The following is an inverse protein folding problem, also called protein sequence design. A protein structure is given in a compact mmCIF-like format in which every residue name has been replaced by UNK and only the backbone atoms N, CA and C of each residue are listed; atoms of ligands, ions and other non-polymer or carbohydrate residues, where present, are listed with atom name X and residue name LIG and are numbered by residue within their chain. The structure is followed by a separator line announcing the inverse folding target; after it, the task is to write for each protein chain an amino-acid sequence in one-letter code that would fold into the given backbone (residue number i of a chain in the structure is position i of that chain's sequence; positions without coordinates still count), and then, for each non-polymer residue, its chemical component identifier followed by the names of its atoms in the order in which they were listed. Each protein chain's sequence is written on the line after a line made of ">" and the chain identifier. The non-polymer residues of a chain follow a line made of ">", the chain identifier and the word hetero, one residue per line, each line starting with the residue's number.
data_IF_280483570340
#
_entry.id   IF_280483570340
#
_cell.length_a   1.000
_cell.length_b   1.000
_cell.length_c   1.000
_cell.angle_alpha   90.00
_cell.angle_beta   90.00
_cell.angle_gamma   90.00
#
_symmetry.space_group_name_H-M   'P 1'
#
loop_
_entity.id
_entity.type
_entity.pdbx_description
1 polymer ?
#
# COMPACT_ATOMS: atom_id res chain seq x y z
N UNK A 1 -7.34 77.03 50.80
CA UNK A 1 -9.27 76.83 50.90
C UNK A 1 -9.73 77.54 49.97
N UNK A 2 -11.03 77.05 49.70
CA UNK A 2 -11.32 77.25 48.08
C UNK A 2 -12.02 78.56 48.06
N UNK A 3 -12.57 79.12 47.09
CA UNK A 3 -13.31 80.05 46.01
C UNK A 3 -12.67 80.96 45.67
N UNK A 4 -12.47 81.35 44.35
CA UNK A 4 -13.75 82.01 43.61
C UNK A 4 -13.73 83.46 43.58
N UNK A 5 -14.46 84.35 42.70
CA UNK A 5 -14.78 84.08 41.64
C UNK A 5 -14.22 84.85 40.39
N UNK A 6 -14.86 85.54 39.24
CA UNK A 6 -15.92 85.21 37.99
C UNK A 6 -15.47 85.33 36.40
N UNK A 7 -16.29 85.00 35.84
CA UNK A 7 -16.43 85.04 34.23
C UNK A 7 -16.29 86.69 33.78
N UNK A 8 -15.96 86.77 32.29
CA UNK A 8 -16.92 87.32 31.19
C UNK A 8 -16.63 87.02 30.06
N UNK A 9 -16.91 87.30 28.78
CA UNK A 9 -18.26 86.14 27.96
C UNK A 9 -17.48 86.10 26.40
N UNK A 10 -18.30 85.31 25.63
CA UNK A 10 -17.96 84.49 24.38
C UNK A 10 -17.66 85.34 23.42
N UNK A 11 -17.30 84.87 22.39
CA UNK A 11 -17.28 84.71 20.75
C UNK A 11 -15.83 84.17 19.99
N UNK A 12 -15.41 84.53 18.95
CA UNK A 12 -16.91 84.05 17.75
C UNK A 12 -16.54 82.78 16.94
N UNK A 13 -16.87 82.94 15.70
CA UNK A 13 -16.88 82.82 14.25
C UNK A 13 -16.93 81.20 13.98
N UNK A 14 -18.10 80.55 13.23
CA UNK A 14 -17.73 80.44 11.44
C UNK A 14 -16.91 79.25 11.10
N UNK A 15 -17.40 78.15 11.08
CA UNK A 15 -17.08 76.67 9.91
C UNK A 15 -16.14 77.32 8.91
N UNK A 16 -15.15 76.81 8.51
CA UNK A 16 -14.42 76.24 7.19
C UNK A 16 -15.28 75.94 6.34
N UNK A 17 -14.64 76.24 5.26
CA UNK A 17 -15.03 75.60 3.97
C UNK A 17 -13.46 75.86 3.54
N UNK A 18 -12.63 74.88 3.34
CA UNK A 18 -11.16 74.87 2.19
C UNK A 18 -11.63 74.07 1.13
N UNK A 19 -10.66 74.10 0.14
CA UNK A 19 -10.15 73.68 -0.62
C UNK A 19 -10.95 74.15 -2.13
N UNK A 20 -10.44 74.71 -3.23
CA UNK A 20 -9.78 74.03 -4.26
C UNK A 20 -8.43 75.05 -4.70
N UNK A 21 -7.09 75.09 -4.44
CA UNK A 21 -6.04 75.34 -4.26
C UNK A 21 -5.44 73.95 -5.13
N UNK A 22 -5.28 74.15 -6.36
CA UNK A 22 -4.52 73.37 -7.18
C UNK A 22 -3.04 73.32 -7.03
N UNK A 23 -2.54 73.08 -6.02
CA UNK A 23 -0.88 72.94 -6.30
C UNK A 23 -0.22 72.02 -6.91
N UNK A 24 -0.30 72.50 -8.23
CA UNK A 24 0.51 72.11 -9.48
C UNK A 24 1.88 71.14 -8.97
N UNK A 25 1.67 69.74 -8.98
CA UNK A 25 3.52 69.38 -8.42
C UNK A 25 4.04 69.84 -9.43
N UNK A 26 5.33 70.76 -8.86
CA UNK A 26 6.33 71.12 -10.37
C UNK A 26 6.78 70.19 -10.81
N UNK A 27 6.91 70.16 -12.18
CA UNK A 27 7.64 69.05 -13.01
C UNK A 27 9.01 68.47 -12.24
N UNK A 28 9.74 69.11 -11.43
CA UNK A 28 11.04 69.45 -10.96
C UNK A 28 10.70 68.38 -10.15
N UNK A 29 9.68 68.44 -9.05
CA UNK A 29 8.81 67.79 -7.78
C UNK A 29 8.52 66.41 -7.75
N UNK A 30 8.19 66.34 -9.18
CA UNK A 30 7.62 64.93 -9.54
C UNK A 30 9.05 64.24 -10.20
N UNK A 31 9.80 64.56 -10.91
CA UNK A 31 11.12 63.81 -11.29
C UNK A 31 12.05 63.66 -9.89
N UNK A 32 11.79 64.46 -8.79
CA UNK A 32 13.07 64.41 -7.76
C UNK A 32 12.20 63.36 -6.80
N UNK A 33 11.02 63.58 -6.97
CA UNK A 33 10.02 62.26 -6.07
C UNK A 33 10.42 60.51 -7.02
N UNK A 34 10.30 60.87 -8.34
CA UNK A 34 10.33 59.53 -8.93
C UNK A 34 11.75 58.87 -8.81
N UNK A 35 12.68 59.63 -8.51
CA UNK A 35 14.07 59.60 -8.88
C UNK A 35 14.77 58.86 -7.19
N UNK A 36 14.05 59.71 -6.05
CA UNK A 36 14.36 59.67 -4.94
C UNK A 36 13.61 57.91 -4.27
N UNK A 37 12.66 57.84 -5.22
CA UNK A 37 12.16 55.67 -4.73
C UNK A 37 13.06 55.68 -5.68
N UNK A 38 13.19 55.33 -7.21
CA UNK A 38 14.36 54.49 -7.62
C UNK A 38 15.37 54.52 -6.98
N UNK A 39 15.77 55.36 -6.02
CA UNK A 39 17.04 55.44 -5.43
C UNK A 39 17.24 54.79 -4.54
N UNK A 40 16.31 54.53 -4.00
CA UNK A 40 15.39 54.39 -2.33
C UNK A 40 15.54 52.97 -2.93
N UNK A 41 14.58 52.17 -4.16
CA UNK A 41 14.57 50.76 -4.14
C UNK A 41 16.00 50.64 -4.64
N UNK A 42 16.95 50.93 -5.48
CA UNK A 42 18.23 50.98 -5.84
C UNK A 42 19.03 50.22 -4.28
N UNK A 43 18.85 51.08 -3.23
CA UNK A 43 20.10 51.05 -2.31
C UNK A 43 19.48 50.05 -1.65
N UNK A 44 17.90 49.78 -1.61
CA UNK A 44 17.03 48.84 -0.54
C UNK A 44 17.47 47.05 -1.67
N UNK A 45 17.71 47.27 -2.64
CA UNK A 45 17.94 45.98 -3.38
C UNK A 45 19.21 45.90 -3.11
N UNK A 46 20.26 46.86 -3.46
CA UNK A 46 21.66 46.79 -3.23
C UNK A 46 22.15 46.25 -1.77
N UNK A 47 21.67 46.37 -0.86
CA UNK A 47 21.71 46.21 0.49
C UNK A 47 21.22 44.88 0.74
N UNK A 48 19.59 44.22 0.63
CA UNK A 48 19.06 43.00 0.36
C UNK A 48 20.31 41.73 0.01
N UNK A 49 20.72 42.24 -1.19
CA UNK A 49 21.99 41.33 -2.04
C UNK A 49 22.69 41.15 -0.67
N UNK A 50 23.76 42.16 -0.28
CA UNK A 50 24.97 42.52 0.74
C UNK A 50 24.23 41.25 1.73
N UNK A 51 23.48 41.19 2.30
CA UNK A 51 22.91 40.11 2.98
C UNK A 51 23.11 39.11 3.21
N UNK A 52 23.43 38.35 1.89
CA UNK A 52 23.74 37.07 1.57
C UNK A 52 25.16 36.74 1.55
N UNK A 53 25.23 36.78 2.68
CA UNK A 53 26.76 36.90 3.42
C UNK A 53 27.70 35.38 2.97
N UNK A 54 28.60 34.98 2.11
CA UNK A 54 29.89 33.99 1.47
C UNK A 54 29.74 33.19 2.71
N UNK A 55 29.17 33.57 4.11
CA UNK A 55 29.42 32.58 5.14
C UNK A 55 28.03 31.63 5.36
N UNK A 56 26.69 32.30 4.65
CA UNK A 56 25.46 31.45 4.71
C UNK A 56 25.41 30.28 3.87
N UNK A 57 26.04 30.93 2.84
CA UNK A 57 26.15 30.38 1.87
C UNK A 57 27.25 28.44 2.15
N UNK A 58 28.74 29.14 2.41
CA UNK A 58 29.50 27.77 3.01
C UNK A 58 28.76 27.49 3.90
N UNK A 59 28.11 28.11 4.93
CA UNK A 59 27.37 27.20 5.77
C UNK A 59 26.07 25.95 5.20
N UNK A 60 25.37 26.39 4.26
CA UNK A 60 24.55 25.33 3.56
C UNK A 60 25.30 24.80 2.92
N UNK A 61 26.42 24.77 1.81
CA UNK A 61 27.31 24.11 1.19
C UNK A 61 28.48 23.02 2.24
N UNK A 62 28.90 23.08 3.32
CA UNK A 62 29.19 22.43 4.76
C UNK A 62 27.95 21.29 5.27
N UNK A 63 26.59 21.73 5.24
CA UNK A 63 25.78 21.60 6.12
C UNK A 63 25.12 20.43 4.72
N UNK A 64 25.04 20.70 3.30
CA UNK A 64 25.02 19.80 2.88
C UNK A 64 25.51 18.85 1.68
N UNK A 65 27.30 19.05 2.22
CA UNK A 65 28.21 17.97 1.92
C UNK A 65 28.08 17.06 3.59
N UNK A 66 27.58 17.31 4.63
CA UNK A 66 27.79 16.57 5.93
C UNK A 66 26.41 15.71 5.92
N UNK A 67 25.33 15.81 5.05
CA UNK A 67 23.89 15.66 4.80
C UNK A 67 24.50 14.15 3.81
N UNK A 68 25.10 14.65 2.47
CA UNK A 68 25.51 13.75 1.67
C UNK A 68 26.06 12.74 1.97
N UNK A 69 27.47 13.03 3.21
CA UNK A 69 28.34 12.00 3.67
C UNK A 69 27.41 10.79 4.35
N UNK A 70 26.48 11.60 5.23
CA UNK A 70 25.97 10.96 6.01
C UNK A 70 24.80 10.03 5.53
N UNK A 71 24.06 10.43 4.32
CA UNK A 71 23.54 9.14 3.46
C UNK A 71 24.52 8.31 2.74
N UNK A 72 25.07 9.01 2.65
CA UNK A 72 26.42 7.42 1.35
C UNK A 72 26.61 6.67 3.12
N UNK A 73 27.11 7.00 3.85
CA UNK A 73 27.29 6.01 4.78
C UNK A 73 25.93 5.43 5.51
N UNK A 74 24.78 5.80 5.85
CA UNK A 74 23.68 5.10 5.67
C UNK A 74 23.57 4.26 4.96
N UNK A 75 23.56 4.54 3.87
CA UNK A 75 23.51 3.73 2.39
C UNK A 75 24.49 2.24 2.43
N UNK A 76 25.39 2.63 3.23
CA UNK A 76 26.47 1.64 2.78
C UNK A 76 26.05 0.55 4.02
N UNK A 77 25.75 1.14 5.20
CA UNK A 77 25.33 0.41 6.40
C UNK A 77 24.09 -0.37 6.44
N UNK A 78 23.23 -0.02 5.95
CA UNK A 78 21.93 -0.72 4.55
C UNK A 78 22.43 -1.97 4.06
N UNK A 79 23.07 -1.38 2.81
CA UNK A 79 23.68 -2.53 2.31
C UNK A 79 24.09 -3.87 3.27
N UNK A 80 25.33 -3.02 3.73
CA UNK A 80 26.13 -4.45 4.56
C UNK A 80 25.10 -5.37 5.47
N UNK A 81 24.07 -4.40 6.41
CA UNK A 81 23.04 -5.18 7.15
C UNK A 81 22.12 -6.31 5.69
N UNK A 82 21.55 -5.58 4.72
CA UNK A 82 20.51 -6.38 3.94
C UNK A 82 21.88 -7.44 3.48
N UNK A 83 23.01 -7.82 3.13
CA UNK A 83 23.68 -8.59 2.54
C UNK A 83 23.41 -9.72 3.42
N UNK A 84 23.87 -9.35 5.11
CA UNK A 84 24.26 -10.27 6.28
C UNK A 84 22.83 -10.79 6.59
N UNK A 85 21.73 -9.97 6.47
CA UNK A 85 20.50 -10.47 6.51
C UNK A 85 20.11 -11.49 4.92
N UNK A 86 20.01 -11.33 4.12
CA UNK A 86 20.46 -12.12 2.62
C UNK A 86 20.83 -13.80 2.87
N UNK A 87 22.23 -13.60 3.84
CA UNK A 87 22.88 -14.48 4.14
C UNK A 87 22.38 -15.46 5.60
N UNK A 88 21.88 -14.94 6.48
CA UNK A 88 21.82 -15.42 7.84
C UNK A 88 20.28 -16.05 7.95
N UNK A 89 18.91 -15.45 7.29
CA UNK A 89 17.62 -15.76 7.27
C UNK A 89 17.66 -17.26 6.87
N UNK A 90 18.56 -17.69 5.73
CA UNK A 90 17.89 -18.66 4.85
C UNK A 90 18.24 -19.85 6.47
N UNK A 91 19.29 -19.52 6.91
CA UNK A 91 19.51 -20.72 8.47
C UNK A 91 18.10 -20.58 9.09
N UNK A 92 17.39 -19.69 9.50
CA UNK A 92 16.43 -19.81 9.89
C UNK A 92 15.26 -20.18 9.31
N UNK A 93 14.84 -20.33 8.07
CA UNK A 93 13.64 -20.32 7.22
C UNK A 93 13.78 -21.77 6.40
N UNK A 94 14.86 -22.37 6.33
CA UNK A 94 15.40 -23.22 5.89
C UNK A 94 14.74 -24.59 6.57
N UNK A 95 14.02 -26.07 5.67
CA UNK A 95 13.19 -26.80 6.14
C UNK A 95 11.95 -26.07 6.77
N UNK A 96 11.55 -25.06 6.94
CA UNK A 96 10.62 -24.77 8.19
C UNK A 96 8.89 -25.42 7.50
N UNK A 97 8.97 -25.63 6.35
CA UNK A 97 7.85 -25.39 5.28
C UNK A 97 8.14 -27.10 4.52
N UNK A 98 8.58 -27.86 5.15
CA UNK A 98 8.83 -29.46 4.64
C UNK A 98 7.34 -30.39 4.77
N UNK A 99 6.68 -30.68 3.56
CA UNK A 99 6.02 -31.22 3.20
C UNK A 99 4.79 -30.19 3.45
N UNK A 100 4.62 -29.35 3.22
CA UNK A 100 3.90 -28.19 2.94
C UNK A 100 3.60 -27.90 1.22
N UNK A 101 2.13 -27.99 1.51
CA UNK A 101 1.64 -27.79 -0.18
C UNK A 101 1.32 -26.25 0.17
N UNK A 102 1.72 -25.77 -1.11
CA UNK A 102 1.28 -24.15 -0.90
C UNK A 102 0.75 -23.97 -2.39
N UNK A 103 -0.44 -23.27 -2.66
CA UNK A 103 -1.07 -22.64 -3.48
C UNK A 103 -1.09 -21.13 -3.32
N UNK A 104 -0.21 -20.42 -4.48
CA UNK A 104 -0.47 -19.06 -4.59
C UNK A 104 -1.53 -17.73 -5.51
N UNK A 105 -2.08 -17.43 -4.65
CA UNK A 105 -2.77 -16.64 -5.65
C UNK A 105 -2.55 -14.78 -5.75
N UNK A 106 -2.42 -14.41 -6.67
CA UNK A 106 -2.31 -13.17 -6.84
C UNK A 106 -3.57 -12.71 -8.10
N UNK A 107 -3.05 -11.70 -8.97
CA UNK A 107 -3.86 -10.68 -9.55
C UNK A 107 -2.88 -10.46 -10.84
N UNK A 108 -3.47 -9.70 -12.04
CA UNK A 108 -3.05 -9.35 -12.82
C UNK A 108 -2.47 -7.76 -12.63
N UNK A 109 -1.31 -7.52 -13.02
CA UNK A 109 -0.55 -6.32 -12.73
C UNK A 109 0.20 -6.31 -11.90
N UNK A 110 0.32 -7.23 -11.01
CA UNK A 110 0.99 -7.50 -9.46
C UNK A 110 2.22 -7.65 -10.17
N UNK A 111 3.44 -6.95 -9.53
CA UNK A 111 5.10 -6.89 -9.73
C UNK A 111 5.26 -8.42 -9.58
N UNK A 112 6.24 -8.64 -10.86
CA UNK A 112 6.44 -9.90 -11.14
C UNK A 112 7.49 -10.74 -9.86
N UNK A 113 8.37 -9.02 -9.71
CA UNK A 113 9.25 -9.81 -8.69
C UNK A 113 9.01 -10.02 -7.74
N UNK A 114 7.68 -9.11 -7.03
CA UNK A 114 6.98 -9.84 -5.73
C UNK A 114 6.73 -10.74 -5.80
N UNK A 115 5.97 -11.45 -6.87
CA UNK A 115 5.49 -13.03 -7.18
C UNK A 115 6.78 -13.98 -6.75
N UNK A 116 7.65 -13.39 -7.39
CA UNK A 116 9.13 -14.23 -7.58
C UNK A 116 9.78 -14.09 -5.90
N UNK A 117 9.63 -13.53 -5.49
CA UNK A 117 10.16 -13.61 -3.86
C UNK A 117 8.92 -14.26 -2.72
N UNK A 118 7.80 -13.79 -2.90
CA UNK A 118 7.14 -14.75 -2.15
C UNK A 118 6.80 -16.64 -2.92
N UNK A 119 7.53 -16.72 -4.22
CA UNK A 119 7.63 -18.04 -4.73
C UNK A 119 8.79 -18.82 -4.27
N UNK A 120 9.98 -18.23 -3.84
CA UNK A 120 11.27 -18.04 -3.57
C UNK A 120 11.23 -18.57 -2.29
N UNK A 121 10.19 -17.88 -1.32
CA UNK A 121 10.65 -17.66 -0.19
C UNK A 121 10.23 -18.83 0.21
N UNK A 122 8.59 -19.77 -0.59
CA UNK A 122 8.68 -21.02 0.05
C UNK A 122 9.14 -21.90 0.02
N UNK A 123 9.51 -21.83 -1.57
CA UNK A 123 10.52 -22.95 -1.89
C UNK A 123 11.63 -23.25 -1.28
N UNK A 124 12.50 -21.97 -0.38
CA UNK A 124 14.17 -22.19 0.50
C UNK A 124 13.45 -22.57 1.32
N UNK A 125 11.77 -22.56 1.81
CA UNK A 125 11.83 -22.64 3.06
C UNK A 125 11.39 -24.22 3.16
N UNK A 126 11.33 -25.36 1.95
CA UNK A 126 10.84 -26.68 1.63
C UNK A 126 9.18 -26.80 1.06
N UNK A 127 8.39 -25.86 1.03
CA UNK A 127 7.56 -26.18 0.30
C UNK A 127 7.15 -26.16 -0.99
N UNK A 128 5.70 -27.05 -1.23
CA UNK A 128 5.89 -27.53 -2.58
C UNK A 128 4.84 -26.90 -2.92
N UNK A 129 5.54 -25.85 -4.15
CA UNK A 129 4.34 -25.05 -4.80
C UNK A 129 3.35 -25.93 -6.16
N UNK A 130 2.01 -25.80 -5.65
CA UNK A 130 1.11 -27.07 -6.15
C UNK A 130 0.65 -25.73 -7.28
N UNK A 131 0.18 -24.86 -7.19
CA UNK A 131 0.06 -23.84 -8.31
C UNK A 131 0.08 -22.30 -7.98
N UNK A 132 0.35 -22.02 -9.06
CA UNK A 132 0.37 -19.71 -9.14
C UNK A 132 -1.18 -19.66 -9.61
N UNK A 133 -2.12 -19.17 -8.87
CA UNK A 133 -3.79 -18.78 -9.90
C UNK A 133 -3.53 -16.88 -9.67
N UNK A 134 -3.37 -16.02 -11.04
CA UNK A 134 -3.56 -15.23 -11.20
C UNK A 134 -5.43 -14.98 -11.62
N UNK A 135 -5.99 -13.44 -10.91
CA UNK A 135 -7.17 -13.47 -10.50
C UNK A 135 -7.34 -12.27 -11.91
N UNK A 136 -7.87 -12.72 -13.11
CA UNK A 136 -8.21 -11.34 -14.13
C UNK A 136 -8.99 -10.52 -13.56
N UNK A 137 -8.45 -9.38 -14.47
CA UNK A 137 -9.98 -8.40 -14.34
C UNK A 137 -11.30 -8.45 -14.64
N UNK A 138 -11.64 -9.71 -15.65
CA UNK A 138 -12.96 -10.05 -16.01
C UNK A 138 -13.58 -10.01 -14.85
N UNK A 139 -13.28 -10.83 -13.30
CA UNK A 139 -13.93 -11.10 -12.24
C UNK A 139 -14.90 -9.77 -11.64
N UNK A 140 -14.21 -8.88 -12.02
CA UNK A 140 -14.94 -7.43 -12.19
C UNK A 140 -15.39 -6.19 -13.45
N UNK A 141 -15.35 -7.25 -14.08
CA UNK A 141 -16.06 -6.33 -15.42
C UNK A 141 -17.36 -6.12 -15.57
N UNK A 142 -17.39 -4.90 -15.91
CA UNK A 142 -19.18 -4.56 -16.13
C UNK A 142 -19.76 -4.53 -17.05
N UNK A 143 -19.41 -5.41 -18.15
CA UNK A 143 -19.54 -6.24 -19.77
C UNK A 143 -20.50 -7.10 -19.17
N UNK A 144 -22.03 -6.86 -19.62
CA UNK A 144 -23.28 -7.95 -19.35
C UNK A 144 -22.91 -9.05 -19.88
N UNK A 145 -22.46 -9.52 -20.69
CA UNK A 145 -22.03 -10.86 -21.46
C UNK A 145 -20.76 -11.56 -20.35
N UNK A 146 -19.79 -10.54 -20.02
CA UNK A 146 -19.09 -11.53 -19.19
C UNK A 146 -19.73 -11.59 -17.58
N UNK A 147 -20.16 -10.43 -17.03
CA UNK A 147 -21.35 -10.80 -16.06
C UNK A 147 -21.91 -11.94 -15.86
N UNK A 148 -22.44 -12.16 -17.37
CA UNK A 148 -23.64 -13.22 -17.27
C UNK A 148 -22.87 -14.63 -17.86
N UNK A 149 -22.03 -14.58 -18.02
CA UNK A 149 -20.95 -16.17 -17.93
C UNK A 149 -20.53 -16.40 -16.51
N UNK A 150 -20.11 -15.27 -15.60
CA UNK A 150 -19.17 -15.44 -14.29
C UNK A 150 -20.57 -16.16 -13.43
N UNK A 151 -21.97 -15.50 -13.30
CA UNK A 151 -23.19 -15.78 -13.19
C UNK A 151 -23.93 -17.24 -13.12
N UNK A 152 -23.42 -17.70 -14.54
CA UNK A 152 -24.01 -18.98 -14.48
C UNK A 152 -23.00 -20.11 -14.67
N UNK A 153 -21.50 -19.84 -14.78
CA UNK A 153 -20.39 -20.68 -13.99
C UNK A 153 -20.59 -20.75 -12.28
N UNK A 154 -21.10 -19.77 -11.52
CA UNK A 154 -21.42 -19.89 -10.10
C UNK A 154 -22.74 -20.45 -9.64
N UNK A 155 -23.80 -20.58 -10.49
CA UNK A 155 -25.10 -21.19 -10.89
C UNK A 155 -26.02 -20.43 -9.89
N UNK A 156 -25.47 -18.85 -9.92
CA UNK A 156 -26.48 -17.86 -9.33
C UNK A 156 -26.65 -16.95 -10.05
N UNK A 157 -27.72 -16.82 -11.23
CA UNK A 157 -28.06 -16.12 -12.14
C UNK A 157 -28.96 -14.86 -11.76
N UNK A 158 -29.36 -14.81 -10.46
CA UNK A 158 -30.03 -13.54 -10.15
C UNK A 158 -29.22 -12.71 -8.79
N UNK A 159 -27.75 -13.38 -8.78
CA UNK A 159 -27.31 -12.17 -8.25
C UNK A 159 -26.99 -10.62 -8.64
N UNK A 160 -26.85 -9.71 -7.89
CA UNK A 160 -26.51 -8.60 -8.74
C UNK A 160 -25.25 -8.57 -8.79
N UNK A 161 -24.87 -7.54 -10.30
CA UNK A 161 -23.83 -7.57 -10.84
C UNK A 161 -22.66 -6.81 -10.13
N UNK A 162 -22.58 -6.20 -8.91
CA UNK A 162 -21.57 -5.76 -8.00
C UNK A 162 -21.30 -7.10 -7.02
N UNK A 163 -22.50 -7.66 -6.91
CA UNK A 163 -21.88 -8.67 -5.73
C UNK A 163 -21.64 -9.89 -6.31
N UNK A 164 -21.16 -9.88 -7.91
CA UNK A 164 -20.70 -11.44 -8.52
C UNK A 164 -19.14 -11.63 -8.33
N UNK A 165 -18.24 -10.24 -7.88
CA UNK A 165 -17.19 -10.63 -7.73
C UNK A 165 -16.84 -11.32 -6.34
N UNK A 166 -17.22 -10.75 -5.47
CA UNK A 166 -17.39 -11.38 -4.24
C UNK A 166 -17.71 -12.35 -3.85
N UNK A 167 -18.86 -13.22 -4.58
CA UNK A 167 -19.27 -14.76 -4.56
C UNK A 167 -17.95 -15.43 -5.81
N UNK A 168 -17.56 -14.69 -6.74
CA UNK A 168 -16.77 -15.78 -7.40
C UNK A 168 -15.04 -15.74 -6.54
N UNK A 169 -15.19 -14.95 -5.58
CA UNK A 169 -14.17 -15.27 -4.27
C UNK A 169 -14.52 -15.96 -3.25
N UNK A 170 -15.50 -16.19 -2.86
CA UNK A 170 -16.36 -16.90 -2.00
C UNK A 170 -16.20 -18.63 -2.67
N UNK A 171 -16.74 -18.62 -3.89
CA UNK A 171 -16.80 -19.98 -4.35
C UNK A 171 -15.01 -20.77 -4.58
N UNK A 172 -14.21 -19.44 -5.34
CA UNK A 172 -13.15 -20.18 -5.18
C UNK A 172 -11.97 -20.28 -3.42
N UNK A 173 -12.40 -19.52 -3.17
CA UNK A 173 -12.00 -19.79 -1.72
C UNK A 173 -12.64 -21.18 -0.63
N UNK A 174 -14.12 -21.41 -1.10
CA UNK A 174 -14.66 -22.47 -1.03
C UNK A 174 -13.64 -23.90 -1.53
N UNK A 175 -13.53 -23.77 -2.56
CA UNK A 175 -12.50 -24.83 -3.11
C UNK A 175 -11.06 -24.85 -3.29
N UNK A 176 -10.83 -24.15 -2.83
CA UNK A 176 -9.21 -23.73 -2.32
C UNK A 176 -9.11 -24.47 -0.87
N UNK A 177 -9.50 -24.56 0.16
CA UNK A 177 -9.98 -24.48 1.41
C UNK A 177 -10.59 -26.02 1.84
N UNK A 178 -11.27 -26.76 1.21
CA UNK A 178 -11.87 -27.75 1.05
C UNK A 178 -11.15 -28.94 -0.56
N UNK A 179 -11.01 -28.44 -1.23
CA UNK A 179 -10.30 -29.43 -2.01
C UNK A 179 -11.37 -29.69 -3.42
N UNK A 180 -11.10 -30.08 -4.50
CA UNK A 180 -11.97 -30.71 -5.17
C UNK A 180 -12.84 -31.64 -4.86
N UNK A 181 -14.19 -32.02 -4.97
CA UNK A 181 -15.39 -32.37 -5.06
C UNK A 181 -14.83 -34.47 -5.03
N UNK A 182 -14.74 -34.74 -4.27
CA UNK A 182 -14.04 -36.66 -4.11
C UNK A 182 -14.91 -37.51 -5.46
N UNK A 183 -16.25 -36.94 -5.62
CA UNK A 183 -17.25 -37.22 -6.45
C UNK A 183 -16.97 -36.30 -7.66
N UNK A 184 -15.83 -37.18 -8.73
CA UNK A 184 -16.36 -36.12 -10.13
C UNK A 184 -17.60 -36.00 -10.62
N UNK A 185 -17.92 -34.96 -10.81
CA UNK A 185 -19.31 -34.71 -11.34
C UNK A 185 -20.32 -35.12 -9.87
N UNK A 186 -20.54 -34.82 -8.74
CA UNK A 186 -21.26 -34.60 -7.60
C UNK A 186 -22.29 -33.56 -7.78
N UNK A 187 -23.30 -33.44 -6.83
CA UNK A 187 -24.77 -33.02 -6.46
C UNK A 187 -24.52 -31.47 -6.69
N UNK A 188 -23.12 -30.77 -6.89
CA UNK A 188 -23.31 -29.39 -6.82
C UNK A 188 -22.49 -28.84 -8.14
N UNK A 189 -22.40 -29.32 -9.13
CA UNK A 189 -22.14 -29.11 -10.81
C UNK A 189 -20.25 -29.30 -11.29
N UNK A 190 -20.20 -28.53 -11.64
CA UNK A 190 -18.78 -28.49 -12.25
C UNK A 190 -17.50 -28.40 -11.39
N UNK A 191 -16.32 -28.64 -11.63
CA UNK A 191 -15.35 -27.70 -10.56
C UNK A 191 -15.02 -26.36 -10.94
N UNK A 192 -15.32 -25.55 -9.74
CA UNK A 192 -15.54 -24.20 -10.01
C UNK A 192 -14.53 -23.51 -10.18
N UNK A 193 -13.23 -24.38 -10.02
CA UNK A 193 -11.55 -23.63 -10.35
C UNK A 193 -11.24 -24.22 -11.76
N UNK A 194 -11.71 -24.93 -12.63
CA UNK A 194 -11.36 -25.77 -13.71
C UNK A 194 -12.59 -24.30 -14.90
N UNK A 195 -13.72 -24.59 -14.07
CA UNK A 195 -14.98 -23.15 -14.85
C UNK A 195 -13.66 -21.56 -14.89
N UNK A 196 -13.34 -21.30 -14.20
CA UNK A 196 -12.65 -20.51 -13.76
C UNK A 196 -11.42 -20.17 -14.47
N UNK A 197 -10.82 -21.08 -15.01
CA UNK A 197 -9.29 -21.27 -15.74
C UNK A 197 -9.99 -21.16 -17.21
N UNK A 198 -10.94 -21.89 -17.58
CA UNK A 198 -11.39 -22.66 -18.72
C UNK A 198 -11.91 -20.93 -19.12
N UNK A 199 -12.89 -20.31 -18.56
CA UNK A 199 -13.65 -19.26 -18.99
C UNK A 199 -12.74 -17.81 -19.37
N UNK A 200 -11.59 -17.77 -18.47
CA UNK A 200 -10.30 -17.28 -18.54
C UNK A 200 -10.59 -15.84 -17.17
N UNK A 201 -11.61 -16.56 -15.95
CA UNK A 201 -11.39 -15.00 -14.83
C UNK A 201 -10.30 -15.64 -14.35
N UNK A 202 -9.77 -16.95 -13.96
CA UNK A 202 -8.35 -17.12 -13.66
C UNK A 202 -7.44 -17.67 -14.33
N UNK A 203 -6.06 -17.36 -14.62
CA UNK A 203 -5.46 -17.82 -15.27
C UNK A 203 -4.33 -18.65 -14.21
N UNK A 204 -3.63 -19.67 -14.48
CA UNK A 204 -2.47 -20.76 -14.25
C UNK A 204 -1.25 -20.08 -14.65
N UNK A 205 -0.54 -20.21 -13.98
CA UNK A 205 1.34 -18.89 -14.13
C UNK A 205 2.27 -19.96 -13.39
N UNK A 206 2.59 -20.79 -14.72
CA UNK A 206 3.30 -21.70 -14.56
C UNK A 206 3.37 -23.16 -15.37
N UNK A 207 3.65 -23.92 -14.55
CA UNK A 207 3.37 -25.47 -15.78
C UNK A 207 1.82 -25.32 -15.60
N UNK A 208 1.20 -26.17 -16.47
CA UNK A 208 -0.59 -26.70 -17.00
C UNK A 208 -1.17 -27.33 -15.32
N UNK A 209 -1.68 -27.17 -15.32
CA UNK A 209 -2.44 -27.76 -14.53
C UNK A 209 -3.66 -28.99 -14.38
N UNK A 210 -2.74 -29.47 -15.39
CA UNK A 210 -3.53 -30.94 -15.68
C UNK A 210 -4.62 -31.80 -14.74
N UNK A 211 -3.97 -31.71 -13.27
CA UNK A 211 -5.27 -32.47 -12.35
C UNK A 211 -5.35 -31.35 -11.42
N UNK A 212 -6.45 -30.67 -11.71
CA UNK A 212 -7.01 -29.64 -10.27
C UNK A 212 -6.82 -30.58 -9.16
N UNK A 213 -7.23 -32.03 -8.90
CA UNK A 213 -7.50 -32.42 -7.72
C UNK A 213 -6.60 -32.05 -6.95
N UNK A 214 -5.31 -32.17 -6.69
CA UNK A 214 -4.20 -31.32 -6.16
C UNK A 214 -4.03 -29.99 -5.63
N UNK A 215 -5.09 -29.26 -6.66
CA UNK A 215 -5.02 -27.91 -6.16
C UNK A 215 -6.40 -27.63 -5.17
N UNK A 216 -5.96 -27.28 -4.18
CA UNK A 216 -6.62 -27.22 -2.54
C UNK A 216 -6.94 -27.97 -2.15
N UNK A 217 -7.26 -27.74 -0.74
CA UNK A 217 -7.51 -28.68 0.46
C UNK A 217 -7.18 -28.53 1.59
N UNK A 218 -7.40 -29.36 2.67
CA UNK A 218 -7.18 -28.93 4.26
C UNK A 218 -5.89 -29.28 4.00
N UNK A 219 -4.99 -29.33 4.84
CA UNK A 219 -3.74 -29.12 5.10
C UNK A 219 -2.97 -28.55 3.87
N UNK A 220 -3.29 -27.27 3.04
CA UNK A 220 -2.61 -26.39 2.03
C UNK A 220 -2.73 -25.20 2.57
N UNK A 221 -1.57 -24.62 2.74
CA UNK A 221 -1.49 -23.27 2.83
C UNK A 221 -1.73 -22.00 1.44
N UNK A 222 -2.63 -21.23 1.68
CA UNK A 222 -2.78 -20.32 0.28
C UNK A 222 -2.24 -18.80 0.41
N UNK A 223 -1.65 -18.74 0.11
CA UNK A 223 -0.43 -17.39 0.07
C UNK A 223 -1.07 -16.42 -1.22
N UNK A 224 -1.73 -15.19 -0.76
CA UNK A 224 -2.30 -14.48 -1.69
C UNK A 224 -1.24 -13.07 -1.57
N UNK A 225 -0.51 -12.83 -2.57
CA UNK A 225 0.38 -11.70 -3.41
C UNK A 225 -0.53 -10.35 -3.89
N UNK A 226 -0.60 -9.27 -3.39
CA UNK A 226 -1.13 -8.46 -4.14
C UNK A 226 0.16 -7.46 -4.12
N UNK A 227 -0.34 -6.33 -4.93
CA UNK A 227 0.53 -5.06 -4.62
C UNK A 227 1.26 -4.39 -5.49
N UNK A 228 1.70 -3.01 -6.39
CA UNK A 228 2.56 -2.97 -7.61
C UNK A 228 2.20 -1.55 -7.25
N UNK A 229 2.82 -0.64 -8.06
CA UNK A 229 2.84 0.76 -7.99
C UNK A 229 1.87 1.47 -8.98
N UNK A 230 1.06 0.71 -10.18
CA UNK A 230 0.30 1.41 -10.82
C UNK A 230 -1.26 1.06 -9.97
N UNK A 231 -2.12 1.53 -10.80
CA UNK A 231 -3.76 1.28 -10.84
C UNK A 231 -4.05 -0.32 -10.75
N UNK A 232 -4.26 -1.14 -9.83
CA UNK A 232 -5.01 -2.88 -10.11
C UNK A 232 -6.25 -2.61 -11.50
N UNK A 233 -6.08 -3.10 -11.87
CA UNK A 233 -7.00 -3.72 -12.89
C UNK A 233 -7.92 -4.78 -12.69
N UNK A 234 -7.33 -5.00 -11.71
CA UNK A 234 -8.88 -5.99 -10.42
C UNK A 234 -8.24 -5.05 -8.95
N UNK A 235 -9.60 -4.51 -8.31
CA UNK A 235 -9.30 -3.97 -7.49
C UNK A 235 -9.07 -5.22 -6.18
N UNK A 236 -8.45 -5.01 -5.04
CA UNK A 236 -8.28 -5.88 -3.99
C UNK A 236 -9.51 -6.20 -2.93
N UNK A 237 -10.29 -5.04 -3.62
CA UNK A 237 -11.19 -5.07 -2.42
C UNK A 237 -12.50 -5.54 -3.24
N UNK A 238 -12.47 -5.88 -4.24
CA UNK A 238 -13.54 -6.69 -5.32
C UNK A 238 -13.62 -8.32 -4.94
N UNK A 239 -12.27 -8.72 -5.36
CA UNK A 239 -11.73 -10.14 -5.27
C UNK A 239 -10.92 -10.61 -4.15
N UNK A 240 -10.16 -10.25 -4.17
CA UNK A 240 -8.89 -10.90 -3.01
C UNK A 240 -8.83 -10.34 -1.53
N UNK A 241 -9.65 -9.64 -1.34
CA UNK A 241 -10.07 -9.32 0.43
C UNK A 241 -11.07 -10.10 0.51
N UNK A 242 -12.30 -10.19 -0.10
CA UNK A 242 -13.10 -11.35 0.01
C UNK A 242 -12.73 -12.67 0.21
N UNK A 243 -12.02 -13.12 -1.12
CA UNK A 243 -10.97 -14.28 -1.06
C UNK A 243 -10.62 -14.44 0.15
N UNK A 244 -9.67 -13.82 0.75
CA UNK A 244 -8.81 -13.76 2.16
C UNK A 244 -9.74 -13.95 3.33
N UNK A 245 -10.82 -13.24 2.93
CA UNK A 245 -11.62 -13.31 4.48
C UNK A 245 -12.35 -15.00 4.46
N UNK A 246 -13.02 -15.40 3.22
CA UNK A 246 -13.70 -16.41 2.85
C UNK A 246 -12.66 -17.54 2.90
N UNK A 247 -11.42 -17.45 2.95
CA UNK A 247 -10.39 -18.45 3.17
C UNK A 247 -10.48 -18.57 4.81
N UNK A 248 -9.98 -17.91 5.84
CA UNK A 248 -9.71 -17.68 6.61
C UNK A 248 -10.87 -17.79 7.52
N UNK A 249 -12.25 -17.61 7.33
CA UNK A 249 -13.56 -18.01 7.94
C UNK A 249 -14.11 -19.65 7.75
N UNK A 250 -13.44 -20.78 6.56
CA UNK A 250 -13.21 -21.66 6.54
C UNK A 250 -12.12 -22.79 6.94
N UNK A 251 -10.91 -21.90 7.75
CA UNK A 251 -9.94 -22.78 8.81
C UNK A 251 -9.56 -23.12 7.75
N UNK A 252 -8.42 -22.50 6.21
CA UNK A 252 -7.66 -22.64 5.59
C UNK A 252 -6.83 -21.84 6.69
N UNK A 253 -5.37 -22.18 6.13
CA UNK A 253 -3.84 -21.21 6.46
C UNK A 253 -3.65 -20.29 5.36
N UNK A 254 -3.92 -19.07 6.09
CA UNK A 254 -3.74 -18.02 5.03
C UNK A 254 -2.56 -17.03 5.79
N UNK A 255 -1.78 -16.76 4.39
CA UNK A 255 -0.86 -15.28 4.25
C UNK A 255 -1.20 -14.48 3.12
N UNK A 256 -1.49 -13.73 3.32
CA UNK A 256 -1.81 -12.46 2.49
C UNK A 256 -0.39 -11.29 2.88
N UNK A 257 0.02 -10.98 1.27
CA UNK A 257 1.68 -10.59 1.38
C UNK A 257 1.20 -9.67 0.45
N UNK A 258 1.89 -8.20 0.59
CA UNK A 258 2.33 -7.07 -0.60
C UNK A 258 3.89 -6.51 -0.56
N UNK A 259 4.14 -5.65 -1.37
CA UNK A 259 5.53 -4.59 -1.24
C UNK A 259 5.72 -3.81 -0.23
N UNK A 260 6.50 -2.95 0.13
CA UNK A 260 6.60 -2.11 0.64
C UNK A 260 5.96 -0.54 0.31
N UNK A 261 6.16 -0.86 -0.84
CA UNK A 261 5.70 0.48 -1.72
C UNK A 261 4.44 0.15 -2.59
N UNK A 262 3.99 -0.59 -2.32
CA UNK A 262 2.62 -0.62 -2.76
C UNK A 262 1.46 0.18 -2.57
N UNK A 263 0.99 0.90 -4.16
CA UNK A 263 -0.18 1.78 -3.91
C UNK A 263 -1.29 1.66 -3.86
N UNK A 264 -1.39 -0.11 -3.58
CA UNK A 264 -2.84 0.01 -3.77
C UNK A 264 -2.66 -1.16 -2.05
N UNK A 265 -3.45 -0.69 -1.59
CA UNK A 265 -2.92 -1.53 -0.04
C UNK A 265 -3.74 -2.32 0.24
N UNK A 266 -3.40 -3.73 -0.22
CA UNK A 266 -4.14 -5.11 0.24
C UNK A 266 -4.38 -5.31 1.60
N UNK A 267 -2.83 -5.53 2.01
CA UNK A 267 -2.51 -5.79 3.98
C UNK A 267 -3.11 -5.11 4.11
N UNK A 268 -2.64 -3.89 3.96
CA UNK A 268 -3.15 -2.55 4.88
C UNK A 268 -5.22 -2.26 5.11
N UNK A 269 -5.25 -2.80 3.76
CA UNK A 269 -6.83 -3.00 3.93
C UNK A 269 -7.65 -4.09 4.71
N UNK A 270 -6.87 -5.37 4.87
CA UNK A 270 -7.16 -6.46 5.40
C UNK A 270 -7.20 -6.07 7.06
N UNK A 271 -5.88 -5.54 7.21
CA UNK A 271 -5.76 -5.38 8.55
C UNK A 271 -6.48 -4.11 9.31
N UNK A 272 -7.07 -3.35 8.11
CA UNK A 272 -7.70 -2.45 9.04
C UNK A 272 -9.33 -2.58 8.86
N UNK A 273 -9.57 -3.50 8.36
CA UNK A 273 -11.52 -4.14 8.03
C UNK A 273 -11.91 -4.55 9.38
N UNK A 274 -11.01 -5.21 9.92
CA UNK A 274 -11.51 -6.05 11.44
C UNK A 274 -12.72 -7.36 11.06
N UNK A 275 -12.57 -7.51 10.01
CA UNK A 275 -13.47 -9.16 9.50
C UNK A 275 -12.66 -10.20 10.04
N UNK A 276 -11.44 -10.68 9.99
CA UNK A 276 -10.30 -11.12 10.06
C UNK A 276 -9.40 -11.02 11.53
N UNK A 277 -9.91 -12.07 12.74
CA UNK A 277 -8.40 -11.73 13.09
C UNK A 277 -7.01 -12.19 13.11
N UNK A 278 -6.09 -10.97 13.89
CA UNK A 278 -5.04 -11.14 13.95
C UNK A 278 -4.64 -12.68 13.47
N UNK A 279 -4.95 -13.21 14.79
CA UNK A 279 -4.50 -14.36 15.16
C UNK A 279 -4.61 -15.77 13.93
N UNK A 280 -5.98 -15.25 13.31
CA UNK A 280 -6.06 -16.34 11.65
C UNK A 280 -5.69 -16.12 10.35
N UNK A 281 -4.97 -15.50 10.32
CA UNK A 281 -4.06 -14.70 9.33
C UNK A 281 -2.65 -13.97 9.20
N UNK A 282 -2.09 -14.41 8.43
CA UNK A 282 -0.23 -14.07 8.45
C UNK A 282 0.10 -12.74 7.41
N UNK A 283 0.21 -11.93 7.83
CA UNK A 283 0.28 -10.63 6.78
C UNK A 283 1.45 -10.10 6.71
N UNK A 284 2.02 -9.47 5.68
CA UNK A 284 3.45 -9.12 5.27
C UNK A 284 3.23 -8.05 4.41
N UNK A 285 4.04 -6.87 5.14
CA UNK A 285 3.40 -5.67 4.18
C UNK A 285 4.47 -4.91 3.20
N UNK A 286 6.23 -5.86 3.34
CA UNK A 286 7.33 -5.65 3.18
C UNK A 286 7.86 -6.98 2.69
N UNK A 287 7.20 -7.68 1.46
CA UNK A 287 7.40 -8.63 1.11
C UNK A 287 9.17 -8.91 -0.25
N UNK A 288 9.13 -7.78 -0.27
CA UNK A 288 10.02 -7.29 -1.22
C UNK A 288 11.32 -7.24 -0.99
N UNK A 289 11.45 -7.37 0.69
CA UNK A 289 12.62 -7.58 1.08
C UNK A 289 13.05 -8.51 1.69
N UNK A 290 14.10 -8.81 2.10
CA UNK A 290 14.72 -10.56 2.74
C UNK A 290 13.68 -10.70 3.75
N UNK A 291 13.61 -9.45 4.84
CA UNK A 291 12.99 -10.01 5.96
C UNK A 291 11.25 -10.71 6.07
N UNK A 292 10.98 -9.73 4.81
CA UNK A 292 9.13 -10.06 4.51
C UNK A 292 8.85 -11.49 4.16
N UNK A 293 10.02 -12.28 3.49
CA UNK A 293 9.98 -13.51 2.82
C UNK A 293 10.20 -13.98 4.17
N UNK A 294 11.01 -14.04 5.29
CA UNK A 294 11.08 -14.65 6.12
C UNK A 294 10.03 -14.63 7.38
N UNK A 295 9.63 -13.59 7.81
CA UNK A 295 8.49 -13.15 7.94
C UNK A 295 6.98 -14.17 7.67
N UNK A 296 7.02 -14.40 6.18
CA UNK A 296 6.29 -15.21 5.76
C UNK A 296 6.28 -16.52 6.02
N UNK A 297 7.36 -17.17 5.71
CA UNK A 297 8.10 -18.65 5.86
C UNK A 297 7.45 -18.48 7.33
N UNK A 298 7.85 -17.83 8.49
CA UNK A 298 8.14 -18.36 10.34
C UNK A 298 6.71 -17.90 10.45
N UNK A 299 5.78 -16.78 9.72
CA UNK A 299 4.24 -16.67 11.04
C UNK A 299 3.41 -17.91 9.59
N UNK A 300 3.90 -18.67 9.01
CA UNK A 300 2.98 -19.59 8.17
C UNK A 300 3.19 -21.13 8.95
N UNK A 301 4.57 -21.43 9.28
CA UNK A 301 5.06 -22.67 10.19
C UNK A 301 3.97 -21.97 11.64
N UNK A 302 4.51 -21.14 12.02
CA UNK A 302 3.42 -20.60 13.43
C UNK A 302 1.94 -20.95 13.43
N UNK A 303 1.49 -20.20 12.14
CA UNK A 303 -0.17 -20.36 12.40
C UNK A 303 -0.45 -21.94 12.04
N UNK A 304 0.26 -22.99 11.26
CA UNK A 304 0.16 -24.34 11.12
C UNK A 304 -0.04 -24.88 12.38
N UNK A 305 0.92 -24.36 13.16
CA UNK A 305 1.26 -25.32 14.24
C UNK A 305 0.59 -24.95 15.70
N UNK A 306 0.51 -24.06 15.50
CA UNK A 306 -0.05 -23.09 16.91
C UNK A 306 -1.52 -22.67 16.38
N UNK A 307 -1.71 -22.47 15.53
CA UNK A 307 -2.80 -21.78 14.92
C UNK A 307 -3.08 -20.17 15.19
N UNK A 308 -1.87 -19.59 15.16
CA UNK A 308 -1.89 -18.38 15.63
C UNK A 308 -1.01 -17.78 14.61
N UNK A 309 -1.76 -16.27 13.70
CA UNK A 309 -0.90 -15.97 12.53
C UNK A 309 -0.04 -14.41 13.57
N UNK A 310 -0.22 -13.50 12.73
CA UNK A 310 0.75 -12.06 12.86
C UNK A 310 0.33 -11.23 11.42
N UNK A 311 0.73 -9.95 12.56
CA UNK A 311 1.01 -8.79 11.57
C UNK A 311 2.55 -8.33 11.02
N UNK A 312 2.88 -8.29 10.01
CA UNK A 312 4.52 -8.63 9.96
C UNK A 312 5.04 -7.71 8.97
N UNK A 313 6.37 -6.87 8.98
CA UNK A 313 6.83 -6.04 8.14
C UNK A 313 6.67 -4.75 8.54
N UNK A 314 7.38 -3.70 7.78
CA UNK A 314 7.08 -2.01 7.69
C UNK A 314 6.30 -1.39 8.56
N UNK A 315 5.10 -1.84 8.58
CA UNK A 315 3.57 -1.07 9.31
C UNK A 315 3.21 -2.40 10.16
N UNK A 316 3.94 -3.27 9.97
CA UNK A 316 3.23 -4.94 10.86
C UNK A 316 3.87 -4.59 12.34
N UNK A 317 3.45 -5.10 13.37
CA UNK A 317 3.25 -5.10 14.60
C UNK A 317 5.11 -5.69 15.16
N UNK A 318 5.43 -6.80 14.37
CA UNK A 318 6.50 -7.06 14.63
C UNK A 318 6.80 -7.24 13.13
N UNK A 319 9.10 -7.91 13.11
CA UNK A 319 9.35 -7.83 11.42
C UNK A 319 9.46 -9.30 11.09
N UNK A 320 9.25 -10.49 12.34
CA UNK A 320 9.04 -11.18 12.13
C UNK A 320 8.12 -12.40 13.72
N UNK A 321 7.61 -13.60 13.68
CA UNK A 321 7.28 -14.06 14.77
C UNK A 321 8.31 -14.48 16.00
N UNK A 322 7.67 -13.90 16.97
CA UNK A 322 8.13 -14.22 18.41
C UNK A 322 8.62 -16.09 18.41
N UNK A 323 9.85 -16.27 18.81
CA UNK A 323 10.37 -18.06 18.86
C UNK A 323 8.70 -18.50 19.38
N UNK A 324 8.73 -19.73 18.94
CA UNK A 324 7.56 -20.70 19.72
C UNK A 324 8.64 -21.06 21.34
N UNK A 325 7.73 -20.96 22.09
CA UNK A 325 8.30 -21.73 23.84
C UNK A 325 8.30 -22.70 23.88
#
# INVERSE_FOLDING_TARGET
>A
MARGPPVPPAGPRRSRLLAAGSAVISFRFLLVSIVAVLLALALGVLAGTAVISPRLIRELERETEQWQTRAERLQTEVEVLDAFLGEALPYLTEDRLLGTEAVVVTQDGVDPSLLAAARRALTEAGATEVAVLSARPELASGDPDVERRLSDLLGQPAVRPEDLSTLAAQALATRLAIGASRRGDGPDGPDVLRGLLEDGFVASIGPDLGDLRGVGGPGQVVVIVAGGEGRPSLPPSAFLLPLARALVSRGAWVAAAEGTDSRYGFVAALRGDGSVSEEDVVTVDDLDAAMGGAALVLGLEQLMDLGRGGHYGVHGDSLIPAPAA
#
